data_IF_668108206600
#
_entry.id   IF_668108206600
#
_cell.length_a   1.000
_cell.length_b   1.000
_cell.length_c   1.000
_cell.angle_alpha   90.00
_cell.angle_beta   90.00
_cell.angle_gamma   90.00
#
_symmetry.space_group_name_H-M   'P 1'
#
loop_
_entity.id
_entity.type
_entity.pdbx_description
1 polymer ?
#
# COMPACT_ATOMS: atom_id res chain seq x y z
N UNK A 1 4.00 -40.49 -3.62
CA UNK A 1 2.68 -39.90 -2.76
C UNK A 1 2.55 -38.60 -2.00
N UNK A 2 3.17 -38.86 -1.02
CA UNK A 2 3.26 -37.41 -0.13
C UNK A 2 3.91 -36.56 -0.43
N UNK A 3 5.16 -36.64 -1.44
CA UNK A 3 6.05 -35.52 -1.57
C UNK A 3 5.46 -34.89 -2.35
N UNK A 4 4.84 -34.70 -3.33
CA UNK A 4 3.39 -34.07 -4.50
C UNK A 4 2.42 -33.27 -3.93
N UNK A 5 2.18 -34.12 -2.93
CA UNK A 5 1.06 -32.74 -2.15
C UNK A 5 1.77 -31.95 -1.56
N UNK A 6 3.03 -32.63 -0.96
CA UNK A 6 3.30 -31.36 0.37
C UNK A 6 4.32 -30.18 -0.64
N UNK A 7 4.36 -30.38 -2.20
CA UNK A 7 5.14 -29.56 -2.74
C UNK A 7 3.88 -28.53 -3.44
N UNK A 8 2.74 -29.40 -3.84
CA UNK A 8 1.39 -28.46 -4.21
C UNK A 8 0.93 -27.46 -3.20
N UNK A 9 0.97 -27.92 -2.18
CA UNK A 9 0.53 -27.26 -0.90
C UNK A 9 1.47 -26.54 -0.64
N UNK A 10 2.96 -26.21 -1.02
CA UNK A 10 3.62 -24.93 -0.68
C UNK A 10 3.96 -24.03 -1.72
N UNK A 11 3.81 -24.33 -3.06
CA UNK A 11 3.62 -24.24 -4.20
C UNK A 11 2.13 -23.27 -4.04
N UNK A 12 1.09 -23.71 -3.98
CA UNK A 12 -0.23 -23.12 -3.93
C UNK A 12 -0.51 -21.46 -3.11
N UNK A 13 0.21 -22.14 -1.58
CA UNK A 13 0.40 -21.47 -0.49
C UNK A 13 1.62 -19.80 -0.88
N UNK A 14 2.48 -20.41 -1.37
CA UNK A 14 3.41 -19.53 -1.70
C UNK A 14 2.99 -18.30 -2.89
N UNK A 15 2.97 -18.91 -4.27
CA UNK A 15 1.95 -18.01 -5.27
C UNK A 15 0.79 -17.54 -4.60
N UNK A 16 -0.08 -18.06 -3.68
CA UNK A 16 -1.23 -17.41 -3.20
C UNK A 16 -0.62 -16.35 -1.94
N UNK A 17 0.10 -16.12 -1.36
CA UNK A 17 0.54 -14.81 -0.63
C UNK A 17 1.20 -14.03 -1.57
N UNK A 18 2.07 -14.37 -2.38
CA UNK A 18 2.41 -13.06 -3.08
C UNK A 18 1.72 -12.23 -4.51
N UNK A 19 0.77 -13.04 -4.63
CA UNK A 19 -0.26 -12.60 -5.32
C UNK A 19 -1.15 -11.54 -4.74
N UNK A 20 -1.67 -12.03 -3.44
CA UNK A 20 -2.44 -11.36 -2.83
C UNK A 20 -1.83 -9.77 -2.46
N UNK A 21 -0.37 -10.30 -1.99
CA UNK A 21 0.25 -8.88 -1.62
C UNK A 21 0.20 -7.88 -2.86
N UNK A 22 0.51 -8.55 -3.96
CA UNK A 22 0.61 -8.14 -5.22
C UNK A 22 -0.51 -7.40 -5.73
N UNK A 23 -2.24 -8.16 -5.66
CA UNK A 23 -3.33 -7.04 -5.79
C UNK A 23 -3.77 -6.71 -5.15
N UNK A 24 -3.41 -6.32 -3.52
CA UNK A 24 -3.28 -5.56 -2.72
C UNK A 24 -2.59 -4.27 -3.00
N UNK A 25 -1.53 -4.32 -3.03
CA UNK A 25 -0.65 -2.87 -3.98
C UNK A 25 -1.28 -2.36 -5.02
N UNK A 26 -1.44 -2.94 -6.03
CA UNK A 26 -1.98 -2.52 -7.11
C UNK A 26 -3.60 -2.18 -6.65
N UNK A 27 -4.20 -2.65 -5.70
CA UNK A 27 -5.92 -1.98 -5.21
C UNK A 27 -6.02 -0.83 -4.99
N UNK A 28 -4.89 -0.79 -3.87
CA UNK A 28 -4.08 0.93 -3.05
C UNK A 28 -3.59 1.92 -3.98
N UNK A 29 -2.91 1.35 -5.36
CA UNK A 29 -2.82 2.10 -5.92
C UNK A 29 -3.86 2.79 -6.71
N UNK A 30 -4.82 2.17 -7.03
CA UNK A 30 -5.64 2.95 -8.18
C UNK A 30 -6.51 3.52 -7.19
N UNK A 31 -6.73 3.14 -6.11
CA UNK A 31 -7.63 4.23 -4.77
C UNK A 31 -7.05 5.20 -4.75
N UNK A 32 -5.73 5.22 -4.18
CA UNK A 32 -5.04 6.62 -4.33
C UNK A 32 -5.09 7.26 -5.47
N UNK A 33 -4.84 7.07 -6.95
CA UNK A 33 -4.60 7.26 -7.69
C UNK A 33 -6.56 8.18 -8.17
N UNK A 34 -7.42 7.42 -7.55
CA UNK A 34 -8.66 8.28 -8.41
C UNK A 34 -8.81 9.29 -6.96
N UNK A 35 -8.44 8.78 -5.27
CA UNK A 35 -8.95 10.19 -4.78
C UNK A 35 -8.50 11.49 -4.70
N UNK A 36 -6.83 11.03 -5.71
CA UNK A 36 -5.79 12.37 -6.52
C UNK A 36 -6.21 13.12 -7.36
N UNK A 37 -7.33 12.08 -8.20
CA UNK A 37 -8.21 12.93 -9.19
C UNK A 37 -9.44 13.71 -8.39
N UNK A 38 -9.92 13.18 -7.15
CA UNK A 38 -11.24 13.95 -7.02
C UNK A 38 -10.78 15.58 -5.94
N UNK A 39 -10.01 14.86 -5.15
CA UNK A 39 -9.56 15.70 -4.03
C UNK A 39 -8.47 17.07 -4.52
N UNK A 40 -7.23 16.49 -5.44
CA UNK A 40 -6.29 17.50 -5.05
C UNK A 40 -6.66 18.57 -6.61
N UNK A 41 -7.94 18.15 -7.42
CA UNK A 41 -8.12 18.77 -8.66
C UNK A 41 -6.88 19.70 -9.51
N UNK A 42 -5.94 19.20 -8.93
CA UNK A 42 -4.78 19.73 -9.83
C UNK A 42 -4.39 19.08 -11.33
N UNK A 43 -3.60 19.34 -11.80
CA UNK A 43 -2.84 19.24 -13.33
C UNK A 43 -2.90 17.49 -12.85
N UNK A 44 -3.45 16.85 -13.87
CA UNK A 44 -3.80 14.93 -14.33
C UNK A 44 -2.28 14.53 -14.06
N UNK A 45 -1.71 15.15 -14.69
CA UNK A 45 -0.20 14.91 -14.08
C UNK A 45 0.36 14.74 -12.60
N UNK A 46 -0.17 15.58 -12.04
CA UNK A 46 0.63 15.55 -10.86
C UNK A 46 -0.53 14.93 -10.16
N UNK A 47 -1.77 14.68 -9.91
CA UNK A 47 -2.80 14.11 -9.42
C UNK A 47 -2.12 12.18 -9.37
N UNK A 48 -1.62 12.15 -10.76
CA UNK A 48 -1.25 10.46 -11.13
C UNK A 48 -0.06 10.11 -10.66
N UNK A 49 1.46 11.26 -10.05
CA UNK A 49 2.36 10.67 -9.56
C UNK A 49 2.26 11.00 -8.43
N UNK A 50 1.29 11.81 -8.04
CA UNK A 50 1.07 12.04 -6.13
C UNK A 50 0.34 10.60 -5.60
N UNK A 51 -1.04 10.07 -6.61
CA UNK A 51 -1.01 8.67 -5.84
C UNK A 51 -0.64 7.36 -5.95
N UNK A 52 0.77 7.09 -7.16
CA UNK A 52 1.77 6.59 -7.49
C UNK A 52 2.87 6.44 -6.46
N UNK A 53 3.12 7.40 -6.12
CA UNK A 53 3.97 7.78 -4.91
C UNK A 53 3.62 7.65 -3.51
N UNK A 54 1.83 7.71 -3.14
CA UNK A 54 1.39 7.47 -2.15
C UNK A 54 1.48 6.06 -2.10
N UNK A 55 0.96 5.27 -2.93
CA UNK A 55 0.49 3.74 -3.31
C UNK A 55 2.10 3.34 -2.98
N UNK A 56 3.11 3.65 -3.54
CA UNK A 56 4.25 3.05 -3.18
C UNK A 56 5.05 3.00 -2.39
N UNK A 57 4.99 4.36 -1.05
CA UNK A 57 6.06 4.65 -0.56
C UNK A 57 4.92 3.76 0.83
N UNK A 58 3.57 3.74 0.57
CA UNK A 58 2.88 3.21 1.76
C UNK A 58 2.99 1.81 1.94
N UNK A 59 3.18 0.80 0.46
CA UNK A 59 3.43 -0.30 0.79
C UNK A 59 5.20 -0.68 0.96
N UNK A 60 5.94 0.08 0.74
CA UNK A 60 7.02 -0.06 1.09
C UNK A 60 7.54 0.02 2.55
N UNK A 61 6.42 0.96 3.20
CA UNK A 61 6.96 1.31 4.64
C UNK A 61 5.81 0.08 5.06
N UNK A 62 5.06 -0.16 4.94
CA UNK A 62 4.37 -1.14 5.18
C UNK A 62 4.92 -2.60 5.61
N UNK A 63 5.90 -3.00 4.68
CA UNK A 63 7.16 -3.80 4.19
C UNK A 63 7.94 -3.84 5.38
N UNK A 64 8.53 -3.04 5.62
CA UNK A 64 9.49 -2.36 6.47
C UNK A 64 9.15 -3.15 7.48
N UNK A 65 8.25 -2.38 8.10
CA UNK A 65 7.28 -2.62 9.92
C UNK A 65 6.65 -3.98 10.13
N UNK A 66 6.44 -4.67 8.74
CA UNK A 66 6.10 -6.25 8.93
C UNK A 66 7.16 -6.96 8.77
N UNK A 67 8.35 -6.64 8.07
CA UNK A 67 9.64 -7.74 8.52
C UNK A 67 10.32 -6.99 10.02
N UNK A 68 10.04 -5.98 10.08
CA UNK A 68 10.22 -5.80 11.80
C UNK A 68 8.95 -7.19 12.24
N UNK A 69 9.10 -8.29 12.80
CA UNK A 69 8.40 -9.36 13.99
C UNK A 69 7.99 -9.23 14.98
N UNK A 70 7.73 -7.79 15.12
CA UNK A 70 6.72 -7.20 16.42
C UNK A 70 5.49 -8.48 16.70
N UNK A 71 4.97 -8.97 15.90
CA UNK A 71 3.71 -9.60 16.15
C UNK A 71 3.70 -10.80 15.55
N UNK A 72 5.17 -11.80 15.33
CA UNK A 72 5.19 -13.45 15.06
C UNK A 72 3.96 -14.05 15.49
N UNK A 73 3.41 -13.73 16.49
CA UNK A 73 2.69 -14.82 17.19
C UNK A 73 1.06 -14.31 16.70
N UNK A 74 0.76 -13.17 15.92
CA UNK A 74 -0.23 -12.92 15.88
C UNK A 74 -0.83 -13.37 13.96
N UNK A 75 0.56 -13.11 13.37
CA UNK A 75 0.47 -12.96 11.66
C UNK A 75 1.40 -13.38 11.10
N UNK A 76 1.59 -15.20 11.08
CA UNK A 76 2.74 -15.80 10.42
C UNK A 76 2.92 -15.55 9.37
N UNK A 77 2.51 -14.64 8.50
CA UNK A 77 2.58 -14.31 7.37
C UNK A 77 3.02 -12.84 7.11
N UNK A 78 2.24 -12.11 7.89
CA UNK A 78 3.02 -10.41 8.01
C UNK A 78 1.60 -9.87 7.30
N UNK A 79 0.81 -11.06 6.57
CA UNK A 79 0.01 -10.27 5.47
C UNK A 79 -0.59 -9.15 5.58
N UNK A 80 -1.40 -9.48 7.06
CA UNK A 80 -2.44 -8.70 7.73
C UNK A 80 -1.84 -7.64 7.89
N UNK A 81 -0.69 -7.38 8.62
CA UNK A 81 0.13 -6.48 9.06
C UNK A 81 0.25 -5.65 7.76
N UNK A 82 1.03 -5.93 6.71
CA UNK A 82 0.98 -5.12 5.86
C UNK A 82 -0.11 -4.82 5.39
N UNK A 83 -1.00 -5.18 5.23
CA UNK A 83 -2.42 -4.57 4.42
C UNK A 83 -3.07 -3.53 5.32
N UNK A 84 -3.02 -3.49 6.66
CA UNK A 84 -3.36 -2.81 7.38
C UNK A 84 -2.09 -1.24 7.74
N UNK A 85 -1.20 -2.19 7.06
CA UNK A 85 0.61 -1.05 7.82
C UNK A 85 -0.22 -0.28 6.23
N UNK A 86 -0.57 -0.45 4.80
CA UNK A 86 -0.85 0.28 4.03
C UNK A 86 -1.50 0.72 4.14
N UNK A 87 -2.54 0.07 4.52
CA UNK A 87 -3.64 1.46 5.00
C UNK A 87 -3.79 2.83 5.37
N UNK A 88 -3.46 2.38 7.27
CA UNK A 88 -3.01 3.71 7.98
C UNK A 88 -2.18 4.47 7.55
N UNK A 89 -0.35 3.77 6.20
CA UNK A 89 0.48 4.64 6.17
C UNK A 89 -0.24 6.14 4.72
N UNK A 90 -1.04 5.16 4.00
CA UNK A 90 -1.79 6.13 2.80
C UNK A 90 -2.72 7.04 2.87
N UNK A 91 -3.23 7.10 4.43
CA UNK A 91 -3.94 8.07 5.06
C UNK A 91 -3.02 8.72 5.24
N UNK A 92 -1.99 8.88 6.03
CA UNK A 92 -1.34 9.73 6.96
C UNK A 92 -0.76 10.68 5.74
N UNK A 93 0.32 9.85 4.56
CA UNK A 93 0.12 10.49 3.30
C UNK A 93 -0.52 11.08 2.42
N UNK A 94 -1.49 11.31 2.53
CA UNK A 94 -2.62 11.66 2.33
C UNK A 94 -3.12 13.14 2.96
N UNK A 95 -3.09 12.92 4.72
CA UNK A 95 -3.01 14.29 5.21
C UNK A 95 -2.02 15.57 5.18
N UNK A 96 -0.92 14.56 4.95
CA UNK A 96 0.67 15.30 4.50
C UNK A 96 0.59 16.10 3.52
N UNK A 97 -0.37 15.36 2.47
CA UNK A 97 -0.41 16.24 0.72
C UNK A 97 -0.87 17.32 1.18
N UNK A 98 -2.81 16.88 1.61
CA UNK A 98 -3.58 17.88 1.53
C UNK A 98 -3.03 19.02 1.94
N UNK A 99 -1.97 18.85 3.79
CA UNK A 99 -1.93 20.33 4.18
C UNK A 99 -0.18 21.09 3.15
N UNK A 100 0.06 20.22 2.25
CA UNK A 100 1.24 21.10 2.04
C UNK A 100 0.39 21.40 0.79
N UNK A 101 -0.78 20.99 -0.35
CA UNK A 101 -1.18 21.57 -0.90
C UNK A 101 -2.13 23.22 -0.50
N UNK A 102 -3.19 22.41 0.33
CA UNK A 102 -3.60 24.31 0.89
C UNK A 102 -2.27 24.93 1.30
N UNK A 103 -1.62 24.68 2.59
CA UNK A 103 -0.98 25.68 2.27
C UNK A 103 0.33 26.59 1.13
N UNK A 104 0.35 25.96 -0.03
CA UNK A 104 0.45 26.64 -1.06
C UNK A 104 -0.25 27.43 -1.78
N UNK A 105 -1.55 26.79 -1.67
CA UNK A 105 -2.69 27.65 -1.99
C UNK A 105 -3.09 29.33 -1.54
N UNK A 106 -2.87 29.10 -0.26
CA UNK A 106 -2.21 29.93 0.51
C UNK A 106 -1.52 31.15 0.22
N UNK A 107 -0.51 30.65 -0.28
CA UNK A 107 0.81 31.61 -0.61
C UNK A 107 1.05 32.61 -1.79
N UNK A 108 -0.40 31.93 -2.78
CA UNK A 108 -0.33 32.58 -3.61
C UNK A 108 -1.35 33.28 -4.40
N UNK A 109 -2.28 33.43 -3.58
CA UNK A 109 -3.13 34.06 -3.30
C UNK A 109 -3.05 35.61 -1.92
#
# INVERSE_FOLDING_TARGET
>A
GINIWISDYASNRVFGIDSLLLSAGVFFSIVNTLAAFIVLKKGSLFNFICGICIGYFALFLAFKIADQRWFENYDAYNIMTVIFGNALISVLLWEILLQVVYKKDKNVG
#
